data_IF_615846080671
#
_entry.id   IF_615846080671
#
_cell.length_a   1.000
_cell.length_b   1.000
_cell.length_c   1.000
_cell.angle_alpha   90.00
_cell.angle_beta   90.00
_cell.angle_gamma   90.00
#
_symmetry.space_group_name_H-M   'P 1'
#
loop_
_entity.id
_entity.type
_entity.pdbx_description
1 polymer ?
#
# COMPACT_ATOMS: atom_id res chain seq x y z
N UNK A 1 0.64 -4.91 -6.26
CA UNK A 1 0.84 -5.97 -7.04
C UNK A 1 1.68 -6.49 -7.25
N UNK A 2 2.93 -5.64 -7.53
CA UNK A 2 4.54 -5.36 -7.50
C UNK A 2 4.53 -6.62 -6.58
N UNK A 3 4.94 -5.99 -5.60
CA UNK A 3 5.12 -6.83 -4.37
C UNK A 3 4.19 -8.17 -3.79
N UNK A 4 3.38 -8.61 -4.55
CA UNK A 4 3.02 -10.14 -4.37
C UNK A 4 3.36 -10.73 -5.89
N UNK A 5 4.10 -10.30 -6.76
CA UNK A 5 4.46 -10.69 -7.75
C UNK A 5 5.95 -11.18 -7.46
N UNK A 6 6.93 -10.10 -6.55
CA UNK A 6 7.87 -10.46 -6.30
C UNK A 6 7.88 -11.80 -5.60
N UNK A 7 6.88 -11.57 -4.43
CA UNK A 7 6.44 -12.93 -3.60
C UNK A 7 6.45 -14.27 -3.88
N UNK A 8 5.67 -14.11 -5.21
CA UNK A 8 5.33 -15.32 -5.84
C UNK A 8 6.87 -15.70 -6.76
N UNK A 9 7.71 -14.80 -7.32
CA UNK A 9 8.88 -15.28 -7.71
C UNK A 9 10.14 -15.67 -6.67
N UNK A 10 9.52 -15.32 -5.52
CA UNK A 10 10.71 -15.70 -4.05
C UNK A 10 9.92 -17.14 -3.58
N UNK A 11 8.99 -17.51 -3.92
CA UNK A 11 8.07 -18.89 -3.24
C UNK A 11 8.88 -20.02 -4.67
N UNK A 12 8.77 -19.02 -6.31
CA UNK A 12 9.25 -20.07 -7.02
C UNK A 12 10.54 -20.39 -6.71
N UNK A 13 11.08 -19.37 -6.26
CA UNK A 13 12.80 -19.75 -5.97
C UNK A 13 12.86 -20.61 -5.18
N UNK A 14 12.25 -20.73 -3.97
CA UNK A 14 12.19 -21.11 -2.75
C UNK A 14 11.82 -23.16 -3.42
N UNK A 15 11.35 -23.13 -4.17
CA UNK A 15 10.93 -24.74 -4.67
C UNK A 15 12.72 -25.44 -5.23
N UNK A 16 12.92 -23.99 -5.84
CA UNK A 16 14.35 -24.77 -6.28
C UNK A 16 15.35 -25.11 -5.13
N UNK A 17 15.49 -24.08 -4.50
CA UNK A 17 16.16 -24.52 -2.55
C UNK A 17 15.81 -26.16 -2.26
N UNK A 18 14.58 -25.84 -2.08
CA UNK A 18 14.03 -27.33 -1.62
C UNK A 18 14.74 -28.81 -2.32
N UNK A 19 14.29 -28.59 -3.32
CA UNK A 19 15.41 -29.57 -4.76
C UNK A 19 16.89 -29.32 -4.78
N UNK A 20 17.56 -28.66 -4.06
CA UNK A 20 18.68 -28.85 -3.60
C UNK A 20 19.53 -29.99 -2.67
N UNK A 21 18.17 -30.60 -1.70
CA UNK A 21 18.63 -31.10 -0.89
C UNK A 21 18.74 -32.27 -1.54
N UNK A 22 18.45 -32.33 -3.01
CA UNK A 22 18.70 -33.81 -3.71
C UNK A 22 20.33 -33.77 -3.92
N UNK A 23 20.74 -33.02 -4.08
CA UNK A 23 22.48 -32.78 -4.57
C UNK A 23 23.32 -32.55 -3.19
N UNK A 24 24.60 -33.13 -4.16
CA UNK A 24 25.69 -33.20 -2.82
C UNK A 24 25.84 -31.90 -2.58
N UNK A 25 26.22 -31.27 -1.05
CA UNK A 25 26.45 -30.52 -0.55
C UNK A 25 28.28 -30.08 -0.23
N UNK A 26 29.35 -29.08 -0.98
CA UNK A 26 30.71 -28.93 -0.42
C UNK A 26 30.73 -28.16 0.26
N UNK A 27 31.40 -28.15 1.55
CA UNK A 27 31.78 -26.65 2.51
C UNK A 27 32.97 -26.82 2.34
N UNK A 28 33.54 -25.93 2.11
CA UNK A 28 35.15 -25.41 2.29
C UNK A 28 35.06 -24.44 3.42
N UNK A 29 35.78 -25.01 4.85
CA UNK A 29 36.16 -24.37 5.70
C UNK A 29 37.12 -24.34 5.75
N UNK A 30 38.01 -22.85 6.01
CA UNK A 30 39.47 -21.98 6.16
C UNK A 30 39.38 -21.62 7.80
N UNK A 31 39.84 -22.12 8.83
CA UNK A 31 39.82 -21.73 10.52
C UNK A 31 41.58 -21.66 10.54
N UNK A 32 42.08 -20.18 10.88
CA UNK A 32 42.97 -19.80 11.52
C UNK A 32 42.84 -19.59 13.20
N UNK A 33 43.16 -20.58 13.96
CA UNK A 33 43.14 -19.95 15.74
C UNK A 33 44.41 -19.77 15.90
N UNK A 34 44.80 -18.61 16.68
CA UNK A 34 46.08 -18.44 17.50
C UNK A 34 45.42 -18.37 19.05
N UNK A 35 46.32 -18.56 20.18
CA UNK A 35 45.98 -19.23 20.94
C UNK A 35 47.42 -18.80 21.71
N UNK A 36 47.37 -17.76 22.75
CA UNK A 36 48.85 -17.25 23.58
C UNK A 36 48.30 -17.87 24.94
N UNK A 37 49.67 -18.26 25.52
CA UNK A 37 50.00 -18.62 27.04
C UNK A 37 49.00 -20.04 26.41
N UNK A 38 49.47 -20.80 25.70
CA UNK A 38 48.50 -22.30 25.57
C UNK A 38 49.00 -22.86 27.02
N UNK A 39 49.99 -23.33 27.20
CA UNK A 39 50.79 -23.88 28.51
C UNK A 39 51.91 -23.39 29.13
N UNK A 40 52.01 -23.63 30.08
CA UNK A 40 53.29 -23.39 30.34
C UNK A 40 54.75 -23.35 30.07
N UNK A 41 54.35 -24.49 28.89
CA UNK A 41 55.68 -24.77 28.02
C UNK A 41 55.70 -24.20 26.42
N UNK A 42 54.78 -23.80 26.01
CA UNK A 42 53.73 -23.04 25.11
C UNK A 42 53.54 -21.84 24.97
N UNK A 43 54.02 -20.61 24.38
CA UNK A 43 53.67 -19.63 24.70
C UNK A 43 52.96 -19.10 23.27
N UNK A 44 52.93 -20.18 22.83
CA UNK A 44 51.54 -19.52 21.37
C UNK A 44 51.60 -20.54 20.52
N UNK A 45 50.21 -20.52 20.30
CA UNK A 45 49.85 -21.83 19.62
C UNK A 45 48.93 -21.41 17.97
N UNK A 46 49.46 -21.46 17.13
CA UNK A 46 48.36 -21.50 15.77
C UNK A 46 48.23 -22.31 14.90
N UNK A 47 47.42 -22.54 15.03
CA UNK A 47 46.65 -23.57 14.10
C UNK A 47 45.80 -23.03 13.01
N UNK A 48 46.43 -23.72 11.61
CA UNK A 48 45.66 -23.42 10.46
C UNK A 48 44.90 -24.82 9.58
N UNK A 49 43.94 -24.83 9.44
CA UNK A 49 43.32 -25.57 9.20
C UNK A 49 42.55 -25.57 7.77
N UNK A 50 42.25 -26.10 6.47
CA UNK A 50 41.56 -26.20 5.87
C UNK A 50 40.57 -27.26 5.51
N UNK A 51 39.53 -27.09 5.58
CA UNK A 51 38.52 -28.50 5.08
C UNK A 51 37.64 -28.47 4.54
N UNK A 52 37.57 -29.83 3.49
CA UNK A 52 36.42 -29.88 2.37
C UNK A 52 35.10 -31.05 3.07
N UNK A 53 34.43 -30.84 3.23
CA UNK A 53 33.49 -31.70 3.75
C UNK A 53 31.97 -31.45 2.44
N UNK A 54 32.16 -32.94 2.12
CA UNK A 54 30.97 -32.99 1.20
C UNK A 54 29.91 -34.17 1.61
N UNK A 55 28.95 -33.76 1.94
CA UNK A 55 27.65 -34.36 2.14
C UNK A 55 26.58 -34.55 1.25
N UNK A 56 25.78 -35.77 1.24
CA UNK A 56 25.00 -36.30 0.00
C UNK A 56 24.11 -36.83 0.70
N UNK A 57 22.93 -36.97 0.80
CA UNK A 57 21.80 -37.31 1.96
C UNK A 57 21.06 -38.12 0.45
N UNK A 58 21.48 -39.84 0.27
CA UNK A 58 21.55 -40.12 -0.80
C UNK A 58 19.62 -40.80 -0.30
N UNK A 59 19.54 -40.88 0.81
CA UNK A 59 18.68 -41.89 1.54
C UNK A 59 18.05 -40.60 2.75
N UNK A 60 16.85 -39.93 2.47
CA UNK A 60 15.85 -39.07 3.60
C UNK A 60 14.30 -39.83 4.16
N UNK A 61 14.13 -40.90 3.92
CA UNK A 61 13.38 -41.57 4.53
C UNK A 61 11.88 -40.78 3.93
N UNK A 62 12.13 -40.14 2.44
CA UNK A 62 10.90 -39.09 1.90
C UNK A 62 11.03 -38.06 2.74
N UNK A 63 11.57 -37.35 3.49
CA UNK A 63 11.76 -36.11 4.06
C UNK A 63 12.03 -35.11 2.80
N UNK A 64 12.56 -35.43 2.07
CA UNK A 64 13.38 -34.16 0.66
C UNK A 64 12.04 -34.24 -0.45
N UNK A 65 11.27 -35.04 -0.32
CA UNK A 65 10.31 -35.28 -1.38
C UNK A 65 9.10 -34.52 -0.70
N UNK A 66 8.66 -34.75 0.66
CA UNK A 66 7.92 -33.90 1.47
C UNK A 66 8.17 -32.36 1.62
N UNK A 67 9.44 -32.26 1.43
CA UNK A 67 9.62 -30.67 1.42
C UNK A 67 9.58 -29.78 0.35
N UNK A 68 9.72 -30.52 -0.93
CA UNK A 68 9.39 -30.41 -1.80
C UNK A 68 7.95 -29.99 -2.15
N UNK A 69 7.25 -30.80 -1.96
CA UNK A 69 5.86 -31.08 -1.87
C UNK A 69 5.28 -29.97 -1.12
N UNK A 70 5.81 -30.03 0.03
CA UNK A 70 5.78 -28.52 0.92
C UNK A 70 5.45 -26.73 0.08
N UNK A 71 7.13 -26.97 -0.22
CA UNK A 71 6.97 -25.89 -1.01
C UNK A 71 6.62 -25.32 -2.30
N UNK A 72 6.14 -26.51 -3.04
CA UNK A 72 5.05 -26.04 -4.46
C UNK A 72 3.69 -25.89 -3.85
N UNK A 73 3.07 -26.28 -2.40
CA UNK A 73 2.24 -26.27 -2.37
C UNK A 73 2.00 -24.34 -1.83
N UNK A 74 3.10 -23.78 -1.07
CA UNK A 74 3.31 -22.69 -0.30
C UNK A 74 3.40 -21.67 -2.07
N UNK A 75 3.91 -22.28 -2.85
CA UNK A 75 4.31 -21.52 -4.67
C UNK A 75 2.71 -21.11 -5.15
N UNK A 76 1.60 -22.63 -4.88
CA UNK A 76 0.53 -22.32 -5.35
C UNK A 76 -0.77 -21.63 -4.16
N UNK A 77 -0.33 -21.45 -3.37
CA UNK A 77 -1.03 -20.53 -2.38
C UNK A 77 -0.63 -19.17 -2.62
N UNK A 78 0.78 -18.74 -2.96
CA UNK A 78 1.20 -17.78 -3.36
C UNK A 78 0.51 -17.35 -4.27
N UNK A 79 0.50 -17.96 -5.47
CA UNK A 79 -0.12 -17.93 -6.79
C UNK A 79 -1.70 -16.99 -6.15
N UNK A 80 -2.44 -17.73 -5.84
CA UNK A 80 -3.78 -17.51 -5.43
C UNK A 80 -4.05 -16.46 -4.82
N UNK A 81 -2.79 -15.84 -3.94
CA UNK A 81 -2.74 -14.60 -3.16
C UNK A 81 -2.68 -12.92 -4.08
N UNK A 82 -1.37 -13.90 -5.17
CA UNK A 82 -1.46 -12.90 -6.22
C UNK A 82 -2.92 -12.44 -6.95
N UNK A 83 -3.52 -13.50 -7.37
CA UNK A 83 -4.86 -13.64 -8.43
C UNK A 83 -5.82 -12.55 -7.40
N UNK A 84 -5.89 -13.06 -5.97
CA UNK A 84 -6.53 -12.42 -5.24
C UNK A 84 -6.53 -10.55 -5.14
N UNK A 85 -5.41 -10.36 -5.09
CA UNK A 85 -4.88 -9.21 -4.71
C UNK A 85 -4.93 -7.99 -5.96
N UNK A 86 -4.67 -8.84 -7.45
CA UNK A 86 -5.42 -8.39 -8.51
C UNK A 86 -6.60 -8.04 -8.36
N UNK A 87 -7.64 -8.94 -8.72
CA UNK A 87 -8.94 -8.42 -8.57
C UNK A 87 -9.23 -7.61 -7.52
N UNK A 88 -8.53 -7.88 -6.32
CA UNK A 88 -8.94 -6.40 -5.17
C UNK A 88 -8.60 -5.21 -5.97
N UNK A 89 -7.62 -5.17 -6.09
CA UNK A 89 -6.65 -3.80 -6.54
C UNK A 89 -7.97 -3.30 -7.81
N UNK A 90 -8.55 -4.51 -8.94
CA UNK A 90 -9.48 -3.79 -9.99
C UNK A 90 -10.73 -3.32 -9.23
N UNK A 91 -11.32 -3.94 -8.14
CA UNK A 91 -12.50 -3.90 -7.97
C UNK A 91 -12.32 -2.12 -7.10
N UNK A 92 -11.28 -2.18 -6.21
CA UNK A 92 -11.14 -0.65 -5.89
C UNK A 92 -10.68 0.29 -6.54
N UNK A 93 -10.40 0.37 -8.04
CA UNK A 93 -10.02 0.97 -8.77
C UNK A 93 -11.19 1.77 -9.60
N UNK A 94 -12.13 0.73 -9.75
CA UNK A 94 -13.59 0.78 -10.01
C UNK A 94 -14.23 1.26 -9.17
N UNK A 95 -14.22 1.00 -7.53
CA UNK A 95 -14.60 1.47 -6.70
C UNK A 95 -14.62 3.67 -6.81
N UNK A 96 -13.43 3.52 -6.90
CA UNK A 96 -12.79 5.26 -6.61
C UNK A 96 -13.51 5.75 -8.11
N UNK A 97 -13.24 5.48 -8.84
CA UNK A 97 -13.21 6.14 -10.43
C UNK A 97 -14.77 6.47 -10.01
N UNK A 98 -15.55 5.65 -10.21
CA UNK A 98 -17.39 5.82 -9.50
C UNK A 98 -17.32 6.93 -8.43
N UNK A 99 -16.80 6.86 -7.54
CA UNK A 99 -16.77 8.08 -6.56
C UNK A 99 -16.00 9.40 -6.75
N UNK A 100 -14.75 9.29 -7.51
CA UNK A 100 -14.93 10.60 -8.31
C UNK A 100 -15.56 10.99 -9.57
N UNK A 101 -16.53 10.15 -10.02
CA UNK A 101 -17.94 10.92 -11.50
C UNK A 101 -18.83 11.36 -10.56
N UNK A 102 -18.86 10.81 -8.94
CA UNK A 102 -20.20 10.95 -8.21
C UNK A 102 -19.79 12.70 -7.48
N UNK A 103 -18.12 12.71 -6.83
CA UNK A 103 -17.80 13.80 -6.46
C UNK A 103 -18.46 14.93 -7.34
N UNK A 104 -17.86 14.98 -9.01
CA UNK A 104 -18.14 15.71 -9.63
C UNK A 104 -19.45 16.89 -9.67
N UNK A 105 -20.15 15.62 -10.14
CA UNK A 105 -21.90 15.87 -10.02
C UNK A 105 -22.55 15.90 -8.71
N UNK A 106 -21.83 15.97 -7.63
CA UNK A 106 -22.30 16.78 -6.40
C UNK A 106 -21.65 18.08 -6.09
N UNK A 107 -20.60 18.29 -6.41
CA UNK A 107 -20.04 19.46 -6.68
C UNK A 107 -20.81 20.67 -7.51
N UNK A 108 -21.53 20.06 -8.77
CA UNK A 108 -22.02 20.73 -9.50
C UNK A 108 -23.45 21.14 -8.57
N UNK A 109 -23.67 20.36 -8.34
CA UNK A 109 -25.07 20.36 -6.95
C UNK A 109 -25.42 21.46 -6.02
N UNK A 110 -23.72 20.94 -5.24
CA UNK A 110 -23.57 22.32 -4.36
C UNK A 110 -23.17 23.70 -4.41
N UNK A 111 -22.54 24.11 -5.49
CA UNK A 111 -22.51 25.09 -6.14
C UNK A 111 -24.07 25.36 -6.51
N UNK A 112 -24.72 24.97 -7.43
CA UNK A 112 -26.13 25.39 -7.86
C UNK A 112 -26.86 25.68 -6.39
N UNK A 113 -26.93 24.77 -5.34
CA UNK A 113 -27.49 25.47 -4.14
C UNK A 113 -26.80 26.47 -3.27
N UNK A 114 -25.65 26.94 -3.67
CA UNK A 114 -25.16 27.86 -2.82
C UNK A 114 -25.06 29.26 -3.77
N UNK A 115 -25.05 28.82 -5.02
CA UNK A 115 -25.52 30.55 -5.78
C UNK A 115 -27.12 30.95 -5.57
N UNK A 116 -28.09 29.97 -5.44
CA UNK A 116 -29.36 29.72 -5.27
C UNK A 116 -29.37 30.58 -3.91
N UNK A 117 -29.12 30.35 -3.08
CA UNK A 117 -29.04 30.75 -1.58
C UNK A 117 -28.18 32.31 -1.09
N UNK A 118 -27.25 32.06 -2.11
CA UNK A 118 -26.70 33.83 -2.36
C UNK A 118 -27.78 35.07 -2.96
N UNK A 119 -28.47 34.13 -3.86
CA UNK A 119 -29.27 35.09 -4.47
C UNK A 119 -30.44 35.21 -3.89
N UNK A 120 -31.06 34.59 -2.91
CA UNK A 120 -32.23 34.04 -2.10
C UNK A 120 -31.90 35.49 -0.44
N UNK A 121 -30.97 35.09 -0.23
CA UNK A 121 -29.82 36.24 0.88
C UNK A 121 -29.78 37.54 0.26
N UNK A 122 -29.27 38.41 -0.98
CA UNK A 122 -29.25 39.12 -1.59
C UNK A 122 -30.67 40.08 -1.40
N UNK A 123 -31.39 39.14 -1.79
CA UNK A 123 -33.34 39.44 -2.14
C UNK A 123 -33.94 39.69 -0.64
N UNK A 124 -33.63 38.98 0.22
CA UNK A 124 -33.97 39.02 1.68
C UNK A 124 -33.27 40.51 2.03
N UNK A 125 -32.36 41.00 2.00
CA UNK A 125 -31.57 41.96 2.40
C UNK A 125 -32.31 43.17 2.04
N UNK A 126 -32.22 43.61 0.54
CA UNK A 126 -32.98 44.23 -0.50
C UNK A 126 -34.65 44.67 0.22
N UNK A 127 -35.29 43.24 0.42
CA UNK A 127 -36.66 43.38 0.80
C UNK A 127 -36.73 43.93 2.41
N UNK A 128 -35.49 43.42 2.86
CA UNK A 128 -35.85 44.35 4.52
C UNK A 128 -35.46 45.97 4.70
N UNK A 129 -34.31 46.28 3.73
CA UNK A 129 -34.06 47.98 3.40
C UNK A 129 -35.19 48.49 3.05
N UNK A 130 -36.31 48.10 2.39
CA UNK A 130 -37.52 48.58 2.22
C UNK A 130 -38.43 48.64 2.71
N UNK A 131 -38.76 47.54 4.13
CA UNK A 131 -39.65 47.55 5.35
C UNK A 131 -40.41 46.17 4.71
N UNK A 132 -40.09 45.60 4.23
CA UNK A 132 -41.24 43.91 3.34
C UNK A 132 -40.59 42.87 4.48
N UNK A 133 -39.47 42.65 4.47
CA UNK A 133 -38.55 41.72 5.48
C UNK A 133 -38.61 42.03 7.15
N UNK A 134 -38.38 40.96 8.04
CA UNK A 134 -37.72 41.41 9.28
C UNK A 134 -36.43 41.02 9.18
N UNK A 135 -35.62 41.23 9.91
CA UNK A 135 -34.25 41.46 10.60
C UNK A 135 -34.11 39.74 10.59
N UNK A 136 -35.13 39.02 11.30
CA UNK A 136 -34.91 37.72 11.59
C UNK A 136 -35.07 36.76 10.00
N UNK A 137 -35.51 37.43 8.83
CA UNK A 137 -35.62 36.70 7.87
C UNK A 137 -34.16 37.16 6.92
N UNK A 138 -33.92 38.09 7.47
CA UNK A 138 -31.96 38.21 6.70
C UNK A 138 -31.05 37.09 7.56
N UNK A 139 -31.63 37.10 9.08
CA UNK A 139 -30.27 36.39 9.94
C UNK A 139 -30.88 34.76 9.59
N UNK A 140 -31.91 34.27 8.59
CA UNK A 140 -31.90 33.01 8.65
C UNK A 140 -31.24 32.95 7.11
N UNK A 141 -31.63 33.63 6.21
CA UNK A 141 -31.11 33.54 4.78
C UNK A 141 -29.66 33.54 4.71
N UNK A 142 -29.03 34.28 5.69
CA UNK A 142 -27.49 34.15 5.78
C UNK A 142 -26.95 33.11 6.43
N UNK A 143 -27.54 32.43 7.19
CA UNK A 143 -27.37 30.87 7.87
C UNK A 143 -27.70 29.66 6.54
N UNK A 144 -28.80 30.20 5.45
CA UNK A 144 -28.97 29.06 5.14
C UNK A 144 -27.73 29.28 3.90
N UNK A 145 -27.45 30.34 3.34
CA UNK A 145 -26.22 30.73 2.95
C UNK A 145 -24.64 30.28 3.16
N UNK A 146 -24.70 30.65 4.86
CA UNK A 146 -23.45 30.16 5.38
C UNK A 146 -23.64 28.52 5.30
N UNK A 147 -24.62 27.72 5.62
CA UNK A 147 -24.45 26.03 5.29
C UNK A 147 -24.10 25.60 3.83
N UNK A 148 -24.79 26.78 3.00
CA UNK A 148 -24.72 26.07 1.61
C UNK A 148 -23.16 25.94 1.32
N UNK A 149 -22.41 27.19 1.62
CA UNK A 149 -21.42 27.68 1.22
C UNK A 149 -20.32 26.39 1.87
N UNK A 150 -20.38 26.01 3.13
CA UNK A 150 -19.75 25.05 3.99
C UNK A 150 -20.19 23.96 3.05
N UNK A 151 -21.49 23.32 2.77
CA UNK A 151 -20.83 21.94 1.68
C UNK A 151 -20.27 22.43 0.80
N UNK A 152 -20.54 23.34 -0.01
CA UNK A 152 -19.96 23.65 -1.51
C UNK A 152 -18.47 22.75 -1.36
N UNK A 153 -17.67 24.08 -0.14
CA UNK A 153 -16.45 23.47 0.27
C UNK A 153 -16.00 22.48 0.95
N UNK A 154 -16.85 21.35 1.66
CA UNK A 154 -16.67 20.51 1.69
C UNK A 154 -16.69 19.63 0.56
N UNK A 155 -17.53 19.86 -0.49
CA UNK A 155 -17.62 18.54 -1.39
C UNK A 155 -16.43 18.95 -2.38
N UNK A 156 -15.68 20.03 -2.65
CA UNK A 156 -14.45 20.33 -3.29
C UNK A 156 -13.43 19.67 -2.62
N UNK A 157 -13.35 19.97 -1.47
CA UNK A 157 -12.55 18.80 -0.46
C UNK A 157 -12.50 17.49 -0.74
N UNK A 158 -13.56 17.10 -0.96
CA UNK A 158 -13.94 15.67 -0.78
C UNK A 158 -13.58 15.08 -2.31
N UNK A 159 -13.76 15.62 -3.45
CA UNK A 159 -12.93 15.41 -4.88
C UNK A 159 -11.93 15.69 -4.61
N UNK A 160 -10.68 16.96 -4.24
CA UNK A 160 -9.59 16.82 -4.01
C UNK A 160 -8.95 14.92 -3.42
N UNK A 161 -9.70 14.91 -2.38
CA UNK A 161 -9.44 13.50 -1.58
C UNK A 161 -9.44 11.94 -2.45
N UNK A 162 -10.68 12.37 -3.70
CA UNK A 162 -10.39 10.96 -4.24
C UNK A 162 -9.62 11.18 -5.44
N UNK A 163 -9.36 12.23 -5.95
CA UNK A 163 -8.10 12.51 -6.96
C UNK A 163 -7.10 11.98 -6.64
N UNK A 164 -6.79 12.01 -5.01
CA UNK A 164 -5.11 11.87 -4.57
C UNK A 164 -5.52 10.48 -4.53
N UNK A 165 -6.26 9.63 -4.42
CA UNK A 165 -6.67 8.22 -4.28
C UNK A 165 -6.42 7.68 -5.42
N UNK A 166 -6.95 8.49 -6.79
CA UNK A 166 -6.60 7.85 -7.72
C UNK A 166 -4.72 7.52 -7.92
N UNK A 167 -4.35 9.02 -7.81
CA UNK A 167 -2.65 9.10 -7.63
C UNK A 167 -2.24 8.36 -7.56
N UNK A 168 -2.17 7.54 -5.95
CA UNK A 168 -2.27 6.89 -5.38
C UNK A 168 -2.21 5.41 -5.86
N UNK A 169 -3.07 4.88 -6.12
CA UNK A 169 -3.96 3.39 -6.93
C UNK A 169 -2.77 3.63 -8.26
N UNK A 170 -2.27 4.85 -9.09
CA UNK A 170 -2.13 4.55 -10.52
C UNK A 170 -0.38 4.94 -10.39
N UNK A 171 0.38 4.98 -8.59
CA UNK A 171 1.60 4.80 -8.09
C UNK A 171 2.37 6.20 -8.91
N UNK A 172 1.73 7.12 -8.96
CA UNK A 172 1.95 8.61 -9.43
C UNK A 172 2.06 9.87 -8.30
N UNK A 173 1.64 9.39 -7.32
CA UNK A 173 1.59 10.19 -5.90
C UNK A 173 3.18 10.27 -5.71
N UNK A 174 3.33 11.93 -5.71
CA UNK A 174 4.82 12.43 -5.47
C UNK A 174 4.55 13.94 -5.05
N UNK A 175 5.36 14.27 -3.81
CA UNK A 175 5.08 15.54 -3.40
C UNK A 175 5.22 17.03 -4.64
N UNK A 176 5.54 16.57 -5.99
CA UNK A 176 5.68 17.80 -7.07
C UNK A 176 4.08 17.30 -7.83
N UNK A 177 3.75 16.43 -7.95
CA UNK A 177 2.24 16.49 -7.85
C UNK A 177 1.19 16.64 -7.07
N UNK A 178 1.48 16.91 -5.77
CA UNK A 178 0.76 17.39 -5.11
C UNK A 178 0.60 18.54 -4.51
N UNK A 179 1.86 20.28 -5.42
CA UNK A 179 1.68 21.26 -5.47
C UNK A 179 0.21 21.45 -6.36
N UNK A 180 -0.66 22.03 -5.80
CA UNK A 180 -2.12 22.13 -5.98
C UNK A 180 -1.72 23.80 -6.66
N UNK A 181 -1.91 24.15 -7.59
CA UNK A 181 -2.66 25.10 -8.02
C UNK A 181 -4.05 26.00 -7.43
#
# INVERSE_FOLDING_TARGET
IRMAEINMKIMNANVGVARSAYYPQLNLTATKSELDEFSSEIDELTNEEVKATLNWPIFTAGKSLSNVRKAKELKNSQLILLQKTQNETVILSENIWDKYKISEQTIEAAELNYNANKTAYKGTVIEQEVGERSVLDVLIARQALLNSEINYFNKQKDREIVKTQIMYLAGILNLENLEVN
#
